data_IF_492990654588
#
_entry.id   IF_492990654588
#
_cell.length_a   1.000
_cell.length_b   1.000
_cell.length_c   1.000
_cell.angle_alpha   90.00
_cell.angle_beta   90.00
_cell.angle_gamma   90.00
#
_symmetry.space_group_name_H-M   'P 1'
#
loop_
_entity.id
_entity.type
_entity.pdbx_description
1 polymer ?
#
# COMPACT_ATOMS: atom_id res chain seq x y z
N UNK A 1 32.58 17.85 17.63
CA UNK A 1 32.62 16.65 18.01
C UNK A 1 31.31 16.07 18.45
N UNK A 2 30.89 15.39 18.27
CA UNK A 2 29.78 14.67 18.29
C UNK A 2 28.70 14.14 17.28
N UNK A 3 28.99 13.07 16.94
CA UNK A 3 28.10 12.32 16.22
C UNK A 3 26.71 11.70 16.77
N UNK A 4 25.48 11.70 16.28
CA UNK A 4 24.62 10.53 16.79
C UNK A 4 23.58 10.75 15.11
N UNK A 5 23.58 10.06 14.31
CA UNK A 5 23.13 9.40 13.88
C UNK A 5 21.86 8.99 13.65
N UNK A 6 20.72 9.97 12.42
CA UNK A 6 19.55 9.79 12.25
C UNK A 6 19.72 8.25 11.25
N UNK A 7 20.02 7.06 12.43
CA UNK A 7 20.10 5.77 12.09
C UNK A 7 18.44 5.46 12.27
N UNK A 8 18.01 4.15 11.00
CA UNK A 8 16.47 3.84 11.19
C UNK A 8 15.33 4.32 11.30
N UNK A 9 14.97 4.82 10.85
CA UNK A 9 13.21 4.85 9.89
C UNK A 9 13.34 3.95 8.80
N UNK A 10 13.22 2.60 8.79
CA UNK A 10 12.90 1.17 7.89
C UNK A 10 12.12 0.48 9.37
N UNK A 11 10.72 0.15 8.31
CA UNK A 11 10.41 -1.25 9.37
C UNK A 11 9.40 -0.68 10.45
N UNK A 12 8.42 0.30 9.77
CA UNK A 12 7.10 -0.79 10.37
C UNK A 12 6.31 -1.12 9.21
N UNK A 13 6.77 -1.94 7.89
CA UNK A 13 6.34 -3.06 7.83
C UNK A 13 4.86 -4.01 8.58
N UNK A 14 3.53 -4.61 8.19
CA UNK A 14 2.73 -4.86 9.28
C UNK A 14 2.18 -4.19 10.33
N UNK A 15 1.75 -3.20 9.61
CA UNK A 15 0.03 -2.66 10.18
C UNK A 15 -0.49 -3.94 9.91
N UNK A 16 -1.45 -4.51 10.69
CA UNK A 16 -1.94 -5.55 10.92
C UNK A 16 -3.37 -5.34 10.22
N UNK A 17 -3.66 -5.83 8.75
CA UNK A 17 -4.68 -5.43 7.76
C UNK A 17 -5.98 -6.21 8.52
N UNK A 18 -6.84 -6.04 9.87
CA UNK A 18 -7.40 -6.57 10.17
C UNK A 18 -8.90 -5.40 9.29
N UNK A 19 -9.30 -5.59 7.87
CA UNK A 19 -10.12 -4.48 7.57
C UNK A 19 -11.02 -5.36 8.12
N UNK A 20 -12.35 -4.19 9.28
CA UNK A 20 -13.58 -4.74 9.65
C UNK A 20 -14.52 -4.90 8.55
N UNK A 21 -14.30 -6.13 8.17
CA UNK A 21 -15.90 -6.61 7.13
C UNK A 21 -17.04 -5.90 7.73
N UNK A 22 -17.03 -4.91 6.80
CA UNK A 22 -18.70 -3.83 6.46
C UNK A 22 -18.23 -4.42 5.05
N UNK A 23 -19.80 -4.64 4.91
CA UNK A 23 -19.47 -4.83 3.01
C UNK A 23 -19.48 -3.59 2.30
N UNK A 24 -18.12 -3.23 1.44
CA UNK A 24 -17.97 -2.39 0.95
C UNK A 24 -18.89 -1.99 0.24
N UNK A 25 -19.28 -0.14 0.10
CA UNK A 25 -20.46 -0.15 -1.38
C UNK A 25 -19.71 0.01 -2.31
N UNK A 26 -20.36 -0.30 -3.10
CA UNK A 26 -19.62 -0.38 -4.96
C UNK A 26 -18.80 0.33 -5.45
N UNK A 27 -18.95 1.79 -4.73
CA UNK A 27 -18.04 2.96 -4.61
C UNK A 27 -17.12 3.06 -3.87
N UNK A 28 -17.20 2.57 -3.08
CA UNK A 28 -15.68 2.38 -1.83
C UNK A 28 -14.66 1.30 -2.22
N UNK A 29 -15.42 0.10 -3.19
CA UNK A 29 -14.47 -1.12 -4.05
C UNK A 29 -13.99 -0.11 -5.27
N UNK A 30 -14.59 0.92 -5.53
CA UNK A 30 -13.88 1.45 -6.91
C UNK A 30 -12.42 2.06 -6.55
N UNK A 31 -12.74 2.83 -5.03
CA UNK A 31 -11.70 3.72 -4.83
C UNK A 31 -10.53 2.99 -4.18
N UNK A 32 -10.85 1.89 -3.59
CA UNK A 32 -9.51 0.90 -3.11
C UNK A 32 -9.08 0.42 -4.51
N UNK A 33 -9.75 -0.25 -5.85
CA UNK A 33 -8.80 -0.42 -7.00
C UNK A 33 -7.91 0.69 -7.25
N UNK A 34 -8.52 2.03 -7.54
CA UNK A 34 -7.53 3.12 -7.95
C UNK A 34 -6.37 3.41 -7.12
N UNK A 35 -6.91 3.49 -5.90
CA UNK A 35 -6.00 3.72 -4.99
C UNK A 35 -4.97 2.76 -4.71
N UNK A 36 -5.27 1.28 -5.28
CA UNK A 36 -4.04 0.03 -5.33
C UNK A 36 -3.24 0.61 -6.45
N UNK A 37 -4.22 0.73 -7.67
CA UNK A 37 -3.40 1.12 -9.04
C UNK A 37 -2.10 2.39 -8.61
N UNK A 38 -2.61 3.37 -8.26
CA UNK A 38 -1.77 4.47 -7.96
C UNK A 38 -0.99 4.28 -6.88
N UNK A 39 -1.12 2.90 -6.26
CA UNK A 39 0.10 2.65 -5.73
C UNK A 39 1.27 1.99 -6.42
N UNK A 40 0.26 1.30 -6.95
CA UNK A 40 1.70 0.50 -7.97
C UNK A 40 2.20 1.30 -8.87
N UNK A 41 1.83 1.93 -9.46
CA UNK A 41 3.09 3.08 -10.03
C UNK A 41 3.89 3.82 -9.34
N UNK A 42 3.50 4.16 -7.94
CA UNK A 42 4.25 5.10 -7.22
C UNK A 42 5.56 3.98 -6.94
N UNK A 43 5.54 3.22 -6.28
CA UNK A 43 5.99 2.01 -5.89
C UNK A 43 7.50 1.60 -7.10
N UNK A 44 6.61 1.22 -8.32
CA UNK A 44 7.74 1.26 -9.76
C UNK A 44 8.40 2.75 -9.84
N UNK A 45 8.37 4.12 -9.74
CA UNK A 45 8.45 4.84 -10.04
C UNK A 45 9.81 5.25 -8.64
N UNK A 46 9.49 4.84 -7.21
CA UNK A 46 10.56 4.56 -6.29
C UNK A 46 11.50 3.72 -6.67
N UNK A 47 11.23 2.66 -7.48
CA UNK A 47 12.56 1.45 -7.68
C UNK A 47 11.45 0.15 -6.22
N UNK A 48 10.70 0.61 -5.04
CA UNK A 48 10.47 -0.28 -4.86
C UNK A 48 9.56 -1.59 -5.11
N UNK A 49 9.38 -2.83 -4.36
CA UNK A 49 8.40 -4.18 -5.36
C UNK A 49 6.91 -2.94 -4.78
N UNK A 50 5.86 -3.69 -4.75
CA UNK A 50 4.42 -3.76 -4.73
C UNK A 50 4.24 -5.06 -4.20
N UNK A 51 3.44 -4.72 -3.15
CA UNK A 51 3.24 -5.88 -1.89
C UNK A 51 1.82 -6.66 -2.66
N UNK A 52 2.41 -8.22 -3.01
CA UNK A 52 1.26 -8.82 -3.83
C UNK A 52 0.06 -8.63 -4.02
N UNK A 53 -0.43 -8.50 -2.46
CA UNK A 53 -1.88 -8.62 -2.72
C UNK A 53 -2.38 -6.79 -3.38
N UNK A 54 -2.08 -5.77 -3.18
CA UNK A 54 -2.08 -4.54 -4.13
C UNK A 54 -1.78 -5.13 -5.45
N UNK A 55 -0.67 -5.50 -5.82
CA UNK A 55 -1.20 -6.43 -7.27
C UNK A 55 -1.98 -6.57 -7.76
N UNK A 56 -2.85 -7.70 -7.01
CA UNK A 56 -4.23 -8.48 -7.02
C UNK A 56 -5.13 -7.07 -7.45
N UNK A 57 -5.22 -6.74 -6.30
CA UNK A 57 -6.39 -5.67 -5.90
C UNK A 57 -6.45 -4.43 -7.01
N UNK A 58 -5.21 -4.63 -8.21
CA UNK A 58 -5.45 -2.89 -8.73
C UNK A 58 -5.43 -3.79 -10.26
N UNK A 59 -5.61 -5.60 -10.29
CA UNK A 59 -5.98 -5.74 -11.44
C UNK A 59 -7.59 -6.27 -11.69
N UNK A 60 -8.12 -5.83 -10.66
CA UNK A 60 -9.30 -5.65 -10.50
C UNK A 60 -10.96 -5.20 -11.46
N UNK A 61 -11.63 -5.41 -12.37
CA UNK A 61 -11.94 -4.71 -12.99
C UNK A 61 -13.50 -4.32 -12.52
N UNK A 62 -13.39 -2.77 -13.18
CA UNK A 62 -14.98 -2.26 -11.77
C UNK A 62 -15.99 -2.01 -12.82
#
# INVERSE_FOLDING_TARGET
MGEALHADRTRSADATHEQSAAPLTRSERRVKVEAAKLRVVLDQRLGRATPEWVNVLAEEKL
#
